data_IF_362562297216
#
_entry.id   IF_362562297216
#
_cell.length_a   1.000
_cell.length_b   1.000
_cell.length_c   1.000
_cell.angle_alpha   90.00
_cell.angle_beta   90.00
_cell.angle_gamma   90.00
#
_symmetry.space_group_name_H-M   'P 1'
#
loop_
_entity.id
_entity.type
_entity.pdbx_description
1 polymer ?
#
# COMPACT_ATOMS: atom_id res chain seq x y z
N UNK A 1 0.42 55.47 91.85
CA UNK A 1 -0.18 56.35 91.24
C UNK A 1 0.82 56.75 89.85
N UNK A 2 0.61 57.03 88.75
CA UNK A 2 -0.30 57.80 87.74
C UNK A 2 -0.99 57.07 86.53
N UNK A 3 -1.95 56.89 86.11
CA UNK A 3 -2.83 56.62 84.69
C UNK A 3 -2.53 57.71 83.87
N UNK A 4 -2.03 57.18 82.87
CA UNK A 4 -3.43 57.73 81.53
C UNK A 4 -2.35 57.04 79.96
N UNK A 5 -3.48 57.12 79.15
CA UNK A 5 -3.89 55.67 78.29
C UNK A 5 -3.64 55.67 77.17
N UNK A 6 -4.23 54.58 76.10
CA UNK A 6 -4.10 54.37 74.88
C UNK A 6 -4.36 54.74 73.91
N UNK A 7 -3.79 54.26 72.91
CA UNK A 7 -4.50 54.00 71.31
C UNK A 7 -4.12 53.06 70.97
N UNK A 8 -4.94 52.69 69.73
CA UNK A 8 -6.12 51.32 69.00
C UNK A 8 -4.87 51.01 67.95
N UNK A 9 -5.03 49.68 67.64
CA UNK A 9 -4.79 49.00 66.55
C UNK A 9 -5.51 49.34 65.20
N UNK A 10 -5.01 49.31 63.94
CA UNK A 10 -5.36 49.48 62.98
C UNK A 10 -4.54 48.72 61.22
N UNK A 11 -5.42 47.33 61.27
CA UNK A 11 -4.68 46.48 60.16
C UNK A 11 -5.13 47.42 58.87
N UNK A 12 -4.27 47.60 58.29
CA UNK A 12 -4.18 47.62 56.54
C UNK A 12 -4.75 46.69 55.78
N UNK A 13 -5.79 46.76 55.30
CA UNK A 13 -6.63 46.05 53.97
C UNK A 13 -5.60 46.31 52.65
N UNK A 14 -5.32 45.01 51.93
CA UNK A 14 -5.29 44.99 50.67
C UNK A 14 -6.27 45.28 49.83
N UNK A 15 -6.07 46.30 49.02
CA UNK A 15 -7.33 46.52 47.80
C UNK A 15 -6.59 46.96 46.07
N UNK A 16 -6.37 45.89 45.64
CA UNK A 16 -6.45 46.05 44.08
C UNK A 16 -7.34 46.65 43.56
N UNK A 17 -7.02 47.69 42.87
CA UNK A 17 -7.91 48.47 41.94
C UNK A 17 -8.19 47.50 40.42
N UNK A 18 -8.88 46.84 40.64
CA UNK A 18 -9.45 46.41 38.74
C UNK A 18 -10.03 47.69 38.00
N UNK A 19 -9.24 47.88 36.78
CA UNK A 19 -9.92 48.78 36.26
C UNK A 19 -11.15 47.75 35.02
N UNK A 20 -12.00 48.80 34.99
CA UNK A 20 -12.55 48.13 34.08
C UNK A 20 -12.57 48.45 32.74
N UNK A 21 -12.39 47.55 31.60
CA UNK A 21 -12.21 48.11 30.15
C UNK A 21 -12.56 48.88 29.75
N UNK A 22 -12.65 50.25 28.73
CA UNK A 22 -13.59 51.07 28.32
C UNK A 22 -15.05 49.88 27.32
N UNK A 23 -16.40 50.29 26.82
CA UNK A 23 -16.70 49.22 26.07
C UNK A 23 -16.10 49.53 24.31
N UNK A 24 -15.66 50.98 24.19
CA UNK A 24 -14.85 50.74 23.15
C UNK A 24 -13.30 49.51 22.67
N UNK A 25 -12.99 49.60 23.77
CA UNK A 25 -11.94 48.65 23.69
C UNK A 25 -12.50 46.93 23.56
N UNK A 26 -13.11 46.65 24.10
CA UNK A 26 -14.36 45.28 23.96
C UNK A 26 -14.68 45.14 22.63
N UNK A 27 -15.78 46.38 21.92
CA UNK A 27 -16.00 46.45 20.92
C UNK A 27 -15.30 45.76 19.44
N UNK A 28 -13.71 46.36 19.69
CA UNK A 28 -12.84 46.33 18.81
C UNK A 28 -12.32 44.68 18.44
N UNK A 29 -12.36 44.50 20.13
CA UNK A 29 -11.56 42.61 20.36
C UNK A 29 -12.73 41.89 19.49
N UNK A 30 -14.21 42.44 20.17
CA UNK A 30 -15.02 41.02 19.60
C UNK A 30 -14.87 41.44 17.74
N UNK A 31 -14.82 42.49 17.41
CA UNK A 31 -15.13 42.24 16.01
C UNK A 31 -13.95 41.99 15.10
N UNK A 32 -12.67 42.24 15.93
CA UNK A 32 -11.53 41.40 15.30
C UNK A 32 -11.54 39.72 15.24
N UNK A 33 -12.33 39.28 16.26
CA UNK A 33 -12.40 37.76 16.60
C UNK A 33 -13.17 37.18 15.42
N UNK A 34 -14.48 37.89 15.40
CA UNK A 34 -15.98 37.54 14.51
C UNK A 34 -15.03 37.59 12.91
N UNK A 35 -14.38 38.77 13.01
CA UNK A 35 -13.58 38.43 11.34
C UNK A 35 -13.05 37.56 11.19
N UNK A 36 -11.93 37.22 12.18
CA UNK A 36 -11.02 35.91 11.97
C UNK A 36 -11.53 34.54 11.90
N UNK A 37 -12.88 34.41 12.40
CA UNK A 37 -13.46 33.38 12.38
C UNK A 37 -14.28 33.29 11.06
N UNK A 38 -14.49 34.06 10.63
CA UNK A 38 -15.56 34.60 8.91
C UNK A 38 -14.62 33.59 8.11
N UNK A 39 -13.25 34.47 8.41
CA UNK A 39 -12.41 34.11 7.56
C UNK A 39 -11.73 32.54 6.98
N UNK A 40 -11.75 32.04 8.99
CA UNK A 40 -11.01 30.73 8.76
C UNK A 40 -12.71 29.69 8.39
N UNK A 41 -13.53 30.13 8.33
CA UNK A 41 -14.93 29.40 8.19
C UNK A 41 -15.00 29.26 6.59
N UNK A 42 -14.82 30.56 5.85
CA UNK A 42 -14.29 30.53 4.51
C UNK A 42 -13.71 29.91 3.81
N UNK A 43 -11.70 29.93 4.29
CA UNK A 43 -11.25 28.70 3.86
C UNK A 43 -11.24 27.54 4.61
N UNK A 44 -12.05 27.01 5.33
CA UNK A 44 -12.26 25.40 5.68
C UNK A 44 -13.63 25.45 4.49
N UNK A 45 -14.35 26.05 3.87
CA UNK A 45 -15.42 25.40 3.25
C UNK A 45 -14.75 26.00 1.47
N UNK A 46 -14.00 26.53 1.63
CA UNK A 46 -13.06 26.58 -0.11
C UNK A 46 -12.36 25.43 0.09
N UNK A 47 -11.29 25.08 1.14
CA UNK A 47 -10.46 23.44 0.95
C UNK A 47 -11.44 22.69 1.01
N UNK A 48 -12.69 22.40 1.28
CA UNK A 48 -13.96 21.44 1.04
C UNK A 48 -14.50 21.14 -0.33
N UNK A 49 -15.02 22.55 -0.66
CA UNK A 49 -15.01 22.35 -2.09
C UNK A 49 -14.03 21.90 -3.01
N UNK A 50 -12.69 22.32 -3.25
CA UNK A 50 -11.27 21.87 -3.74
C UNK A 50 -11.40 19.82 -3.69
N UNK A 51 -11.72 19.87 -2.65
CA UNK A 51 -11.32 18.57 -2.04
C UNK A 51 -12.63 17.51 -2.62
N UNK A 52 -13.47 17.88 -2.80
CA UNK A 52 -15.39 17.39 -3.03
C UNK A 52 -14.75 17.49 -4.40
N UNK A 53 -14.74 18.78 -5.21
CA UNK A 53 -14.41 18.53 -6.66
C UNK A 53 -13.32 17.97 -7.05
N UNK A 54 -11.99 17.71 -6.77
CA UNK A 54 -11.21 16.81 -6.87
C UNK A 54 -11.39 15.09 -7.00
N UNK A 55 -11.79 14.98 -5.65
CA UNK A 55 -12.62 13.69 -5.49
C UNK A 55 -13.53 13.44 -6.60
N UNK A 56 -14.75 13.96 -7.42
CA UNK A 56 -15.51 13.75 -8.15
C UNK A 56 -14.99 13.11 -9.38
N UNK A 57 -13.95 14.12 -9.68
CA UNK A 57 -13.32 13.95 -11.15
C UNK A 57 -12.30 12.66 -11.04
N UNK A 58 -11.53 13.03 -9.88
CA UNK A 58 -11.23 11.32 -10.17
C UNK A 58 -11.43 10.32 -10.04
N UNK A 59 -13.01 9.86 -9.36
CA UNK A 59 -13.74 8.92 -9.25
C UNK A 59 -14.09 8.56 -10.60
N UNK A 60 -14.92 9.48 -11.55
CA UNK A 60 -15.75 9.50 -12.65
C UNK A 60 -14.36 8.76 -13.84
N UNK A 61 -13.00 9.57 -13.53
CA UNK A 61 -12.34 8.68 -14.74
C UNK A 61 -11.56 7.22 -14.40
N UNK A 62 -12.27 6.80 -13.18
CA UNK A 62 -11.45 5.72 -13.13
C UNK A 62 -12.04 4.52 -12.88
N UNK A 63 -14.04 5.39 -12.59
CA UNK A 63 -14.81 4.36 -13.25
C UNK A 63 -15.02 4.06 -14.59
N UNK A 64 -14.81 5.25 -15.39
CA UNK A 64 -14.76 5.25 -17.36
C UNK A 64 -13.13 4.54 -17.24
N UNK A 65 -12.40 4.16 -16.78
CA UNK A 65 -10.96 3.42 -16.73
C UNK A 65 -11.57 1.85 -16.34
N UNK A 66 -11.80 1.62 -15.50
CA UNK A 66 -12.87 0.51 -15.33
C UNK A 66 -13.43 -0.17 -16.43
N UNK A 67 -14.49 0.77 -16.94
CA UNK A 67 -14.95 0.38 -17.92
C UNK A 67 -14.55 -0.15 -19.37
N UNK A 68 -13.32 1.01 -19.43
CA UNK A 68 -12.17 0.40 -20.58
C UNK A 68 -11.52 -0.89 -19.93
N UNK A 69 -11.17 -1.29 -18.73
CA UNK A 69 -10.48 -2.95 -18.63
C UNK A 69 -11.41 -3.67 -18.99
N UNK A 70 -12.90 -3.31 -18.70
CA UNK A 70 -13.99 -4.51 -19.19
C UNK A 70 -14.32 -4.64 -20.48
N UNK A 71 -14.08 -3.25 -21.25
CA UNK A 71 -14.08 -2.99 -22.81
C UNK A 71 -13.06 -3.85 -23.66
N UNK A 72 -11.78 -4.11 -23.30
CA UNK A 72 -10.97 -5.00 -23.56
C UNK A 72 -10.27 -6.27 -23.08
N UNK A 73 -10.78 -6.45 -22.23
CA UNK A 73 -10.44 -7.93 -21.40
C UNK A 73 -11.72 -8.52 -21.94
N UNK A 74 -10.92 -10.41 -21.60
CA UNK A 74 -11.89 -11.20 -21.60
C UNK A 74 -13.75 -10.98 -21.16
N UNK A 75 -14.66 -11.57 -21.63
CA UNK A 75 -15.96 -11.11 -21.12
C UNK A 75 -16.10 -11.60 -19.67
N UNK A 76 -16.66 -10.96 -18.51
CA UNK A 76 -16.61 -11.12 -17.34
C UNK A 76 -17.66 -12.73 -17.49
N UNK A 77 -16.69 -13.55 -17.43
CA UNK A 77 -17.72 -15.22 -17.16
C UNK A 77 -17.00 -16.24 -18.07
N UNK A 78 -16.52 -16.73 -17.33
CA UNK A 78 -15.70 -18.22 -17.42
C UNK A 78 -14.38 -18.72 -18.18
N UNK A 79 -13.36 -18.32 -17.58
CA UNK A 79 -12.07 -19.16 -18.34
C UNK A 79 -12.29 -20.53 -17.58
N UNK A 80 -12.81 -20.95 -18.43
CA UNK A 80 -13.42 -22.69 -18.20
C UNK A 80 -11.72 -23.50 -17.77
N UNK A 81 -10.98 -23.23 -19.01
CA UNK A 81 -9.73 -23.68 -18.71
C UNK A 81 -8.64 -22.83 -18.75
N UNK A 82 -7.52 -22.44 -17.70
CA UNK A 82 -6.96 -21.34 -18.15
C UNK A 82 -5.70 -21.85 -19.06
N UNK A 83 -5.47 -23.24 -19.23
CA UNK A 83 -4.30 -23.56 -20.14
C UNK A 83 -4.57 -23.16 -22.01
N UNK A 84 -5.74 -23.35 -21.69
CA UNK A 84 -6.31 -22.54 -23.53
C UNK A 84 -6.92 -21.36 -23.56
N UNK A 85 -7.02 -20.71 -22.64
CA UNK A 85 -7.07 -19.40 -22.53
C UNK A 85 -5.63 -18.38 -22.92
N UNK A 86 -4.68 -19.03 -22.10
CA UNK A 86 -3.50 -18.68 -21.76
C UNK A 86 -2.77 -19.01 -23.32
N UNK A 87 -2.46 -20.60 -23.41
CA UNK A 87 -2.39 -20.33 -24.71
C UNK A 87 -2.77 -19.90 -26.33
N UNK A 88 -4.01 -18.82 -26.12
CA UNK A 88 -4.61 -17.60 -27.34
C UNK A 88 -4.13 -16.52 -26.18
N UNK A 89 -4.16 -16.14 -25.59
CA UNK A 89 -4.05 -15.04 -25.20
C UNK A 89 -2.92 -14.25 -24.50
N UNK A 90 -1.30 -15.20 -23.82
CA UNK A 90 -0.64 -14.93 -23.80
C UNK A 90 0.13 -14.37 -24.57
N UNK A 91 1.23 -13.16 -24.44
CA UNK A 91 2.00 -12.75 -25.55
C UNK A 91 3.33 -13.37 -24.88
N UNK A 92 4.24 -13.83 -25.90
CA UNK A 92 5.62 -14.19 -25.91
C UNK A 92 6.55 -12.93 -25.19
N UNK A 93 7.70 -13.43 -24.82
CA UNK A 93 8.89 -12.49 -24.28
C UNK A 93 9.60 -12.21 -25.83
N UNK A 94 9.43 -11.17 -25.63
CA UNK A 94 9.88 -9.90 -26.55
C UNK A 94 9.16 -9.41 -27.31
N UNK A 95 7.74 -9.25 -27.52
CA UNK A 95 6.76 -9.32 -28.21
C UNK A 95 6.55 -7.54 -28.61
N UNK A 96 7.20 -6.61 -27.39
CA UNK A 96 7.15 -5.86 -27.05
C UNK A 96 5.87 -5.10 -26.00
N UNK A 97 5.97 -3.83 -26.00
CA UNK A 97 4.87 -3.41 -24.95
C UNK A 97 3.39 -3.49 -25.28
N UNK A 98 2.94 -4.40 -23.90
CA UNK A 98 1.53 -4.90 -23.79
C UNK A 98 0.23 -3.43 -23.17
N UNK A 99 -0.48 -3.20 -23.71
CA UNK A 99 -2.03 -2.50 -22.94
C UNK A 99 -2.23 -3.26 -21.87
N UNK A 100 -1.61 -2.36 -20.43
CA UNK A 100 -2.16 -2.53 -18.97
C UNK A 100 -3.42 -1.71 -18.55
N UNK A 101 -3.86 -3.02 -17.92
CA UNK A 101 -5.04 -2.39 -17.31
C UNK A 101 -5.05 -1.34 -15.96
N UNK A 102 -5.62 -0.23 -16.03
CA UNK A 102 -5.75 0.25 -15.05
C UNK A 102 -6.60 0.62 -13.74
N UNK A 103 -6.24 -0.25 -12.45
CA UNK A 103 -7.24 -0.01 -11.55
C UNK A 103 -6.77 1.05 -10.28
N UNK A 104 -7.68 0.96 -9.26
CA UNK A 104 -7.10 2.01 -7.91
C UNK A 104 -6.26 0.83 -6.99
N UNK A 105 -4.97 1.55 -6.83
CA UNK A 105 -4.37 0.95 -6.05
C UNK A 105 -5.24 0.24 -4.91
N UNK A 106 -5.74 1.14 -4.01
CA UNK A 106 -6.62 0.03 -3.08
C UNK A 106 -7.52 -1.47 -3.78
N UNK A 107 -7.95 -1.31 -4.49
CA UNK A 107 -8.78 -2.14 -5.30
C UNK A 107 -7.97 -3.40 -5.18
N UNK A 108 -6.93 -2.99 -5.89
CA UNK A 108 -6.01 -4.63 -6.29
C UNK A 108 -5.73 -4.87 -5.11
N UNK A 109 -4.76 -4.53 -4.14
CA UNK A 109 -4.25 -4.63 -2.57
C UNK A 109 -5.01 -4.89 -1.45
N UNK A 110 -6.32 -4.30 -1.33
CA UNK A 110 -6.98 -3.90 -0.51
C UNK A 110 -8.24 -4.64 -0.19
N UNK A 111 -9.05 -4.57 -1.55
CA UNK A 111 -10.60 -4.72 -1.93
C UNK A 111 -10.68 -6.06 -2.79
N UNK A 112 -9.57 -7.25 -3.14
CA UNK A 112 -8.77 -7.89 -4.09
C UNK A 112 -9.95 -8.77 -4.15
N UNK A 113 -10.93 -9.11 -2.44
CA UNK A 113 -11.25 -10.61 -1.85
C UNK A 113 -10.71 -11.76 -2.47
N UNK A 114 -9.20 -11.25 -1.80
CA UNK A 114 -7.96 -12.00 -1.45
C UNK A 114 -7.71 -12.93 -2.46
N UNK A 115 -7.93 -12.15 -4.08
CA UNK A 115 -7.00 -12.49 -5.39
C UNK A 115 -5.62 -12.50 -4.96
N UNK A 116 -4.97 -11.21 -4.18
CA UNK A 116 -4.25 -10.76 -4.70
C UNK A 116 -3.38 -10.56 -2.94
N UNK A 117 -2.24 -10.83 -2.32
CA UNK A 117 -2.22 -10.45 -0.80
C UNK A 117 -0.77 -10.51 -0.72
N UNK A 118 -0.13 -9.12 -0.55
CA UNK A 118 1.14 -8.57 -0.95
C UNK A 118 1.85 -8.90 0.29
N UNK A 119 2.78 -9.34 0.08
CA UNK A 119 4.12 -9.74 1.13
C UNK A 119 3.32 -11.26 1.76
N UNK A 120 2.31 -11.86 0.95
CA UNK A 120 2.02 -13.62 1.90
C UNK A 120 2.36 -14.15 0.62
N UNK A 121 3.10 -15.66 1.07
CA UNK A 121 3.77 -16.21 -0.05
C UNK A 121 2.23 -17.37 -0.42
N UNK A 122 1.86 -17.06 -1.55
CA UNK A 122 0.40 -18.20 -2.08
C UNK A 122 0.44 -19.78 -2.08
N UNK A 123 1.37 -20.21 -1.77
CA UNK A 123 2.10 -21.34 -1.14
C UNK A 123 1.08 -21.64 0.07
N UNK A 124 0.62 -20.43 1.06
CA UNK A 124 0.40 -21.09 2.36
C UNK A 124 -0.86 -21.87 2.20
N UNK A 125 -1.76 -21.10 0.43
CA UNK A 125 -3.27 -21.49 -0.01
C UNK A 125 -3.25 -22.99 0.39
N UNK A 126 -2.43 -23.94 0.08
CA UNK A 126 -2.22 -24.94 -0.35
C UNK A 126 -3.34 -26.08 0.02
N UNK A 127 -3.26 -25.90 1.60
CA UNK A 127 -3.76 -27.12 2.64
C UNK A 127 -5.17 -26.77 2.22
N UNK A 128 -5.90 -25.35 1.97
CA UNK A 128 -7.24 -25.19 2.17
C UNK A 128 -7.73 -25.64 0.33
N UNK A 129 -9.01 -25.83 0.59
CA UNK A 129 -10.15 -26.37 -0.23
C UNK A 129 -10.45 -24.79 -0.61
N UNK A 130 -10.71 -23.75 -0.24
CA UNK A 130 -11.19 -22.80 -0.99
C UNK A 130 -9.65 -21.81 -1.18
N UNK A 131 -9.94 -21.05 -2.43
CA UNK A 131 -8.42 -20.82 -3.02
C UNK A 131 -8.94 -19.15 -3.56
N UNK A 132 -8.74 -17.87 -3.12
CA UNK A 132 -9.60 -16.89 -3.84
C UNK A 132 -8.40 -16.57 -4.92
N UNK A 133 -7.31 -16.58 -4.57
CA UNK A 133 -6.04 -16.69 -5.74
C UNK A 133 -6.25 -17.03 -6.67
N UNK A 134 -7.11 -17.98 -7.58
CA UNK A 134 -7.79 -18.62 -8.82
C UNK A 134 -7.30 -17.72 -9.58
N UNK A 135 -6.96 -18.06 -10.96
CA UNK A 135 -7.06 -17.54 -12.24
C UNK A 135 -8.24 -16.75 -13.01
N UNK A 136 -9.11 -17.61 -12.67
CA UNK A 136 -10.56 -17.33 -12.75
C UNK A 136 -11.23 -16.41 -12.44
N UNK A 137 -10.89 -16.16 -11.10
CA UNK A 137 -11.62 -15.60 -9.99
C UNK A 137 -10.95 -13.98 -10.52
N UNK A 138 -9.70 -14.05 -10.25
CA UNK A 138 -8.68 -12.89 -10.60
C UNK A 138 -9.23 -12.33 -11.84
N UNK A 139 -9.19 -13.09 -13.26
CA UNK A 139 -9.74 -12.32 -14.44
C UNK A 139 -11.02 -11.49 -14.32
N UNK A 140 -11.98 -12.47 -13.39
CA UNK A 140 -13.53 -11.93 -12.70
C UNK A 140 -13.42 -10.87 -12.71
N UNK A 141 -13.07 -10.18 -11.19
CA UNK A 141 -12.91 -9.31 -10.59
C UNK A 141 -11.73 -8.34 -11.03
N UNK A 142 -10.89 -8.63 -11.69
CA UNK A 142 -9.91 -8.12 -12.38
C UNK A 142 -9.52 -8.78 -14.09
N UNK A 143 -10.42 -8.15 -14.78
CA UNK A 143 -10.18 -8.73 -16.23
C UNK A 143 -8.62 -7.89 -16.55
N UNK A 144 -7.44 -8.81 -17.64
CA UNK A 144 -6.50 -8.14 -18.07
C UNK A 144 -6.55 -9.04 -19.20
N UNK A 145 -5.69 -8.63 -20.17
CA UNK A 145 -4.99 -8.71 -21.37
C UNK A 145 -3.59 -8.90 -21.44
N UNK A 146 -3.18 -8.03 -20.80
CA UNK A 146 -1.97 -8.17 -20.18
C UNK A 146 -1.10 -9.51 -19.53
N UNK A 147 -1.19 -10.48 -20.34
CA UNK A 147 -0.51 -11.28 -20.00
C UNK A 147 0.76 -12.27 -20.75
N UNK A 148 1.97 -12.16 -20.23
CA UNK A 148 2.95 -12.66 -20.87
C UNK A 148 3.59 -14.02 -20.11
N UNK A 149 4.15 -15.07 -21.32
CA UNK A 149 4.70 -15.43 -20.60
C UNK A 149 5.64 -15.20 -19.92
N UNK A 150 6.89 -16.45 -19.11
CA UNK A 150 8.27 -15.94 -18.48
C UNK A 150 9.33 -16.66 -19.63
N UNK A 151 10.42 -16.45 -19.71
CA UNK A 151 11.74 -16.93 -20.52
C UNK A 151 11.72 -18.51 -20.56
N UNK A 152 11.17 -19.01 -19.34
CA UNK A 152 10.87 -20.21 -19.21
C UNK A 152 9.68 -20.94 -20.06
N UNK A 153 8.95 -20.27 -20.44
CA UNK A 153 7.86 -20.87 -21.21
C UNK A 153 6.80 -21.46 -20.19
N UNK A 154 7.15 -22.13 -19.29
CA UNK A 154 6.48 -22.58 -18.06
C UNK A 154 5.95 -22.00 -17.31
N UNK A 155 5.54 -20.58 -17.22
CA UNK A 155 4.94 -20.14 -16.14
C UNK A 155 4.72 -18.94 -17.25
N UNK A 156 3.15 -17.49 -16.80
CA UNK A 156 2.86 -16.83 -16.93
C UNK A 156 2.76 -15.95 -16.04
N UNK A 157 3.07 -14.27 -16.35
CA UNK A 157 2.46 -12.93 -15.06
C UNK A 157 1.79 -12.41 -16.29
N UNK A 158 0.27 -12.49 -15.30
CA UNK A 158 -0.64 -11.11 -15.89
C UNK A 158 -0.19 -9.94 -14.91
N UNK A 159 -0.55 -8.82 -15.51
CA UNK A 159 -0.08 -7.34 -15.26
C UNK A 159 -1.12 -6.21 -14.77
N UNK A 160 -1.39 -5.25 -13.98
CA UNK A 160 -1.98 -4.49 -13.67
C UNK A 160 -1.28 -3.59 -13.57
N UNK A 161 -1.48 -1.80 -14.49
CA UNK A 161 -0.73 -0.84 -13.47
C UNK A 161 -1.91 -0.36 -12.67
N UNK A 162 -1.44 0.25 -11.74
CA UNK A 162 -2.52 1.46 -10.55
C UNK A 162 -1.90 2.88 -10.71
N UNK A 163 -3.53 3.49 -10.52
CA UNK A 163 -3.35 4.93 -10.37
C UNK A 163 -2.80 5.34 -9.72
N UNK A 164 -1.87 4.78 -8.66
CA UNK A 164 -0.73 5.41 -7.81
C UNK A 164 0.65 5.25 -8.63
N UNK A 165 0.62 4.51 -9.61
CA UNK A 165 2.01 4.56 -10.16
C UNK A 165 2.40 3.43 -10.38
N UNK A 166 1.81 2.37 -9.77
CA UNK A 166 2.17 1.11 -9.02
C UNK A 166 2.13 -0.15 -10.12
N UNK A 167 2.78 -1.12 -11.09
CA UNK A 167 2.47 -2.20 -11.54
C UNK A 167 2.69 -3.15 -10.51
N UNK A 168 1.25 -3.76 -10.81
CA UNK A 168 0.81 -5.73 -9.80
C UNK A 168 1.33 -6.21 -11.56
N UNK A 169 2.18 -7.30 -10.21
CA UNK A 169 2.60 -8.91 -11.53
C UNK A 169 1.99 -9.92 -10.22
N UNK A 170 0.81 -10.98 -11.05
CA UNK A 170 0.23 -12.69 -10.43
C UNK A 170 1.25 -12.91 -11.63
N UNK A 171 1.76 -14.22 -10.60
CA UNK A 171 2.57 -15.11 -11.17
C UNK A 171 1.81 -16.54 -11.45
N UNK A 172 1.77 -17.32 -12.19
CA UNK A 172 1.01 -18.46 -12.52
C UNK A 172 2.19 -19.55 -13.44
N UNK A 173 1.79 -20.73 -13.09
CA UNK A 173 2.80 -21.65 -14.14
C UNK A 173 2.22 -23.56 -13.90
N UNK A 174 2.13 -23.97 -15.39
CA UNK A 174 1.82 -25.22 -15.69
C UNK A 174 2.32 -26.57 -14.22
N UNK A 175 3.15 -25.98 -13.30
CA UNK A 175 2.89 -27.06 -12.25
C UNK A 175 1.40 -27.03 -11.63
N UNK A 176 0.61 -26.22 -11.87
CA UNK A 176 -1.11 -25.91 -11.21
C UNK A 176 -1.70 -26.28 -12.22
N UNK A 177 -1.83 -26.21 -13.71
CA UNK A 177 -2.27 -25.97 -14.34
C UNK A 177 -2.77 -24.36 -14.52
N UNK A 178 -2.22 -23.46 -14.34
CA UNK A 178 -2.55 -22.24 -14.17
C UNK A 178 -3.46 -22.03 -13.64
N UNK A 179 -3.90 -22.95 -12.27
CA UNK A 179 -4.82 -22.69 -11.30
C UNK A 179 -5.14 -21.33 -10.77
N UNK A 180 -3.92 -21.57 -9.67
CA UNK A 180 -3.61 -20.57 -8.77
C UNK A 180 -2.15 -19.63 -9.03
N UNK A 181 -2.39 -18.28 -8.00
CA UNK A 181 -0.51 -17.69 -7.91
C UNK A 181 0.04 -18.86 -7.56
N UNK A 182 1.04 -18.36 -7.69
CA UNK A 182 2.32 -18.91 -7.30
C UNK A 182 3.24 -17.65 -6.73
N UNK A 183 4.03 -18.27 -5.57
CA UNK A 183 4.67 -17.46 -4.87
C UNK A 183 4.19 -15.88 -4.13
N UNK A 184 5.26 -14.69 -4.51
CA UNK A 184 4.25 -13.91 -3.89
C UNK A 184 3.85 -13.20 -5.14
N UNK A 185 2.43 -12.03 -4.99
CA UNK A 185 2.19 -11.26 -5.74
C UNK A 185 3.05 -10.30 -5.88
N UNK A 186 3.55 -9.17 -6.73
CA UNK A 186 4.59 -7.99 -6.73
C UNK A 186 4.14 -6.86 -7.32
N UNK A 187 4.05 -5.80 -6.35
CA UNK A 187 4.02 -4.31 -6.75
C UNK A 187 5.50 -3.64 -7.17
N UNK A 188 5.35 -3.41 -8.12
CA UNK A 188 6.45 -2.55 -8.45
C UNK A 188 6.35 -1.08 -8.60
N UNK A 189 6.53 0.22 -8.12
CA UNK A 189 6.92 1.30 -7.94
C UNK A 189 8.04 2.16 -9.26
N UNK A 190 9.25 1.54 -8.53
CA UNK A 190 10.58 1.72 -9.26
C UNK A 190 11.28 0.83 -9.90
N UNK A 191 11.97 0.84 -11.05
CA UNK A 191 12.69 0.33 -11.47
C UNK A 191 14.53 0.29 -10.31
N UNK A 192 14.69 -0.82 -9.46
CA UNK A 192 15.74 -0.52 -8.91
C UNK A 192 16.39 -1.23 -9.16
N UNK A 193 18.18 -1.57 -8.86
CA UNK A 193 18.90 -2.30 -8.94
C UNK A 193 19.33 -2.89 -7.23
N UNK A 194 19.90 -3.87 -7.50
CA UNK A 194 20.03 -4.26 -5.62
C UNK A 194 21.26 -3.53 -5.17
N UNK A 195 22.22 -3.11 -5.67
CA UNK A 195 23.10 -2.27 -5.32
C UNK A 195 22.55 -0.79 -4.15
N UNK A 196 21.33 -0.59 -4.80
CA UNK A 196 20.47 0.54 -3.26
C UNK A 196 20.20 -0.19 -2.45
N UNK A 197 20.67 -1.28 -2.13
CA UNK A 197 19.92 -1.82 -0.83
C UNK A 197 21.11 -2.40 0.11
N UNK A 198 22.31 -2.06 -0.42
CA UNK A 198 23.54 -2.93 -0.01
C UNK A 198 24.09 -2.32 1.43
N UNK A 199 23.05 -1.10 1.89
CA UNK A 199 23.52 -0.02 3.24
C UNK A 199 22.70 -1.07 4.28
N UNK A 200 21.57 -2.04 3.77
CA UNK A 200 20.47 -2.48 4.73
C UNK A 200 21.11 -4.11 5.47
N UNK A 201 20.81 -4.29 6.87
CA UNK A 201 21.10 -4.91 7.75
C UNK A 201 20.21 -5.77 8.41
N UNK A 202 20.34 -6.88 8.94
CA UNK A 202 18.97 -7.35 10.07
C UNK A 202 19.34 -6.42 11.23
N UNK A 203 18.14 -5.52 11.95
CA UNK A 203 18.02 -4.35 12.93
C UNK A 203 17.74 -3.23 12.30
N UNK A 204 18.05 -2.62 11.46
CA UNK A 204 17.29 -1.72 10.46
C UNK A 204 16.28 -1.94 10.38
N UNK A 205 15.21 -0.33 10.83
CA UNK A 205 13.65 -0.28 10.45
C UNK A 205 13.26 -0.38 8.95
N UNK A 206 12.26 -0.69 8.78
CA UNK A 206 11.56 -0.50 7.76
C UNK A 206 11.48 1.10 6.54
N UNK A 207 11.31 1.89 7.58
CA UNK A 207 11.24 3.39 7.09
C UNK A 207 12.54 3.65 6.27
N UNK A 208 13.76 2.75 6.40
CA UNK A 208 14.90 2.94 5.46
C UNK A 208 14.86 2.28 4.49
N UNK A 209 13.95 1.45 4.28
CA UNK A 209 13.78 0.39 2.94
C UNK A 209 13.23 0.85 1.94
N UNK A 210 11.94 1.82 3.13
CA UNK A 210 10.59 3.34 2.66
C UNK A 210 11.33 3.74 1.60
N UNK A 211 12.64 4.34 2.10
CA UNK A 211 13.52 5.39 1.43
C UNK A 211 14.27 5.06 0.16
N UNK A 212 14.64 3.74 0.11
CA UNK A 212 15.21 3.52 -1.05
C UNK A 212 13.95 2.98 -1.86
N UNK A 213 13.03 2.57 -1.66
CA UNK A 213 11.51 1.43 -2.83
C UNK A 213 10.43 2.08 -2.11
N UNK A 214 9.59 2.98 -2.49
CA UNK A 214 8.24 3.68 -2.12
C UNK A 214 7.07 2.56 -2.24
N UNK A 215 7.67 1.52 -2.94
CA UNK A 215 6.66 0.52 -2.82
C UNK A 215 6.48 -0.38 -0.84
N UNK A 216 7.54 -0.11 -0.56
CA UNK A 216 7.67 -0.86 1.01
C UNK A 216 6.23 0.05 1.61
N UNK A 217 6.26 1.52 1.38
CA UNK A 217 5.09 1.88 2.19
C UNK A 217 3.65 1.15 1.47
N UNK A 218 3.57 0.85 0.58
CA UNK A 218 1.87 0.12 0.56
C UNK A 218 1.89 -1.12 1.05
N UNK A 219 3.51 -2.28 1.38
CA UNK A 219 3.40 -3.22 2.12
C UNK A 219 3.46 -2.97 4.02
N UNK A 220 3.60 -1.54 4.62
CA UNK A 220 3.64 -1.27 5.43
C UNK A 220 2.06 -1.23 5.77
N UNK A 221 1.52 -0.82 4.91
CA UNK A 221 -0.11 -0.82 5.18
C UNK A 221 -1.16 -1.85 5.03
N UNK A 222 -0.66 -2.61 4.52
CA UNK A 222 -0.86 -4.57 4.36
C UNK A 222 -0.44 -4.91 5.58
N UNK A 223 0.32 -4.55 6.50
CA UNK A 223 1.31 -5.23 7.65
C UNK A 223 0.20 -4.65 9.03
N UNK A 224 -0.11 -3.24 8.64
CA UNK A 224 -0.66 -2.63 9.67
C UNK A 224 -2.41 -3.06 9.53
N UNK A 225 -2.75 -3.30 8.99
CA UNK A 225 -4.29 -3.93 8.65
C UNK A 225 -4.51 -5.42 9.99
N UNK A 226 -3.46 -5.86 10.20
CA UNK A 226 -3.30 -6.78 11.10
C UNK A 226 -3.33 -6.64 12.25
N UNK A 227 -3.57 -6.99 13.42
CA UNK A 227 -3.08 -7.32 14.99
C UNK A 227 -2.68 -7.78 15.00
N UNK A 228 -1.43 -7.73 16.42
CA UNK A 228 -0.54 -8.76 17.28
C UNK A 228 -1.16 -10.19 17.01
N UNK A 229 -2.55 -10.37 17.52
CA UNK A 229 -2.67 -11.76 17.28
C UNK A 229 -2.74 -12.19 16.23
N UNK A 230 -3.43 -11.87 15.03
CA UNK A 230 -3.01 -11.93 13.75
C UNK A 230 -1.42 -12.13 12.95
N UNK A 231 -0.85 -11.54 13.27
CA UNK A 231 0.88 -11.79 13.10
C UNK A 231 1.36 -12.83 13.94
N UNK A 232 1.17 -12.95 15.29
CA UNK A 232 1.57 -14.10 15.69
C UNK A 232 1.42 -15.27 15.33
N UNK A 233 0.20 -15.39 14.71
CA UNK A 233 -0.57 -16.49 14.30
C UNK A 233 0.37 -16.77 12.67
N UNK A 234 0.52 -15.92 11.80
CA UNK A 234 0.71 -15.62 10.62
C UNK A 234 2.17 -16.33 10.58
N UNK A 235 3.18 -15.90 11.96
CA UNK A 235 4.46 -15.96 12.10
C UNK A 235 4.66 -17.34 12.45
N UNK A 236 3.71 -17.90 13.20
CA UNK A 236 3.55 -19.04 13.61
C UNK A 236 3.50 -20.36 12.62
N UNK A 237 2.83 -19.77 11.47
CA UNK A 237 2.64 -20.91 10.14
C UNK A 237 3.85 -20.12 9.56
N UNK A 238 4.88 -19.56 9.46
CA UNK A 238 5.99 -19.46 8.70
C UNK A 238 6.38 -18.37 7.71
N UNK A 239 5.10 -17.44 7.50
CA UNK A 239 4.42 -15.98 7.22
C UNK A 239 5.36 -15.02 7.85
N UNK A 240 6.40 -14.66 7.82
CA UNK A 240 6.32 -13.52 8.43
C UNK A 240 6.07 -12.27 7.40
N UNK A 241 6.01 -10.91 8.01
CA UNK A 241 5.81 -9.67 7.59
C UNK A 241 6.99 -9.73 6.75
N UNK A 242 6.64 -9.82 5.43
CA UNK A 242 7.54 -9.64 3.87
C UNK A 242 7.70 -8.82 2.88
N UNK A 243 8.21 -7.65 2.62
CA UNK A 243 8.63 -6.71 1.21
C UNK A 243 9.26 -7.53 -0.13
N UNK A 244 8.87 -7.75 -0.86
CA UNK A 244 9.55 -8.51 -1.92
C UNK A 244 9.62 -7.32 -3.37
N UNK A 245 10.75 -6.91 -3.70
CA UNK A 245 11.49 -6.00 -4.26
C UNK A 245 11.65 -6.86 -5.90
N UNK A 246 11.33 -6.29 -6.82
CA UNK A 246 11.86 -6.58 -8.17
C UNK A 246 12.64 -5.60 -8.45
N UNK A 247 13.59 -6.50 -9.21
CA UNK A 247 15.50 -5.34 -9.44
C UNK A 247 15.35 -5.36 -10.91
N UNK A 248 16.29 -4.65 -11.68
CA UNK A 248 17.06 -4.82 -12.50
C UNK A 248 17.84 -5.83 -12.93
N UNK A 249 18.54 -6.38 -11.19
CA UNK A 249 19.11 -7.35 -11.47
C UNK A 249 19.25 -8.57 -10.74
N UNK A 250 18.17 -8.58 -10.06
CA UNK A 250 17.44 -10.20 -9.07
C UNK A 250 15.99 -9.75 -9.01
N UNK A 251 15.85 -10.30 -7.79
CA UNK A 251 14.78 -10.23 -6.69
C UNK A 251 15.35 -9.95 -5.30
N UNK A 252 14.91 -9.22 -4.58
CA UNK A 252 15.03 -8.89 -3.04
C UNK A 252 13.97 -9.08 -2.26
N UNK A 253 13.97 -10.31 -1.29
CA UNK A 253 12.84 -10.39 -0.27
C UNK A 253 13.88 -9.97 1.16
N UNK A 254 12.44 -9.22 1.92
CA UNK A 254 12.95 -9.01 3.07
C UNK A 254 11.93 -9.16 3.87
N UNK A 255 12.46 -9.92 5.09
CA UNK A 255 11.50 -10.29 6.44
C UNK A 255 11.59 -9.62 7.67
N UNK A 256 10.36 -9.29 8.00
CA UNK A 256 10.62 -8.26 9.53
C UNK A 256 9.90 -9.42 10.47
N UNK A 257 10.15 -8.42 11.43
CA UNK A 257 9.21 -8.29 12.86
C UNK A 257 9.08 -7.11 13.28
N UNK A 258 8.05 -7.44 14.34
CA UNK A 258 7.24 -6.18 14.57
C UNK A 258 8.13 -5.52 15.93
N UNK A 259 8.40 -4.27 15.93
CA UNK A 259 8.97 -3.59 16.77
C UNK A 259 8.55 -2.31 17.35
N UNK A 260 8.21 -1.80 18.52
CA UNK A 260 7.42 -0.91 19.11
C UNK A 260 8.19 0.54 18.82
N UNK A 261 9.49 0.58 18.56
CA UNK A 261 10.24 1.72 18.50
C UNK A 261 10.21 2.12 16.93
N UNK A 262 10.52 0.89 15.83
CA UNK A 262 10.57 0.95 14.32
C UNK A 262 9.65 0.66 13.95
N UNK A 263 8.91 -0.02 14.14
CA UNK A 263 7.34 -0.33 13.50
C UNK A 263 7.46 -1.81 13.11
N UNK A 264 8.41 -1.71 12.40
CA UNK A 264 8.83 -2.79 11.95
C UNK A 264 10.41 -2.66 11.71
N UNK A 265 11.14 -4.11 12.21
CA UNK A 265 12.47 -3.85 11.81
C UNK A 265 13.03 -5.41 11.39
N UNK A 266 14.20 -5.12 10.21
CA UNK A 266 14.31 -6.27 9.03
C UNK A 266 15.22 -7.48 10.10
N UNK A 267 14.89 -8.81 9.69
CA UNK A 267 14.89 -9.70 10.73
C UNK A 267 16.06 -10.89 9.72
N UNK A 268 16.03 -10.42 7.68
CA UNK A 268 16.60 -11.31 7.14
C UNK A 268 16.41 -10.60 5.59
N UNK A 269 17.35 -10.58 5.38
CA UNK A 269 17.33 -10.13 3.57
C UNK A 269 18.03 -11.54 2.51
N UNK A 270 16.91 -11.55 1.75
CA UNK A 270 17.34 -12.68 0.76
C UNK A 270 17.53 -12.18 -0.76
N UNK A 271 18.43 -11.67 -1.41
CA UNK A 271 18.60 -11.61 -2.63
C UNK A 271 19.19 -12.28 -3.35
N UNK A 272 18.04 -12.89 -4.52
CA UNK A 272 18.42 -13.87 -6.02
C UNK A 272 18.77 -13.35 -7.12
N UNK A 273 19.92 -13.23 -7.75
CA UNK A 273 20.47 -12.81 -9.10
C UNK A 273 19.57 -13.26 -10.48
N UNK A 274 18.89 -14.48 -9.99
CA UNK A 274 18.07 -15.63 -11.02
C UNK A 274 16.86 -15.33 -10.75
N UNK A 275 16.32 -14.39 -10.11
CA UNK A 275 15.01 -13.72 -10.04
C UNK A 275 14.26 -15.14 -9.50
N UNK A 276 14.88 -16.00 -8.94
CA UNK A 276 14.07 -16.77 -7.78
C UNK A 276 14.04 -16.88 -6.65
N UNK A 277 12.40 -17.18 -5.91
CA UNK A 277 12.56 -17.49 -4.40
C UNK A 277 11.96 -18.39 -4.17
N UNK A 278 12.60 -19.54 -3.35
CA UNK A 278 12.07 -20.69 -2.72
C UNK A 278 10.79 -20.27 -1.45
N UNK A 279 10.08 -20.66 -1.81
CA UNK A 279 8.32 -20.87 -1.00
C UNK A 279 7.72 -21.45 -0.24
N UNK A 280 6.50 -21.46 0.17
CA UNK A 280 6.19 -22.57 0.44
C UNK A 280 5.21 -23.95 -0.34
N UNK A 281 5.01 -23.12 -1.77
CA UNK A 281 4.82 -24.41 -2.58
C UNK A 281 5.98 -24.90 -3.32
N UNK A 282 7.28 -24.32 -2.60
CA UNK A 282 8.44 -24.52 -3.88
C UNK A 282 8.89 -23.29 -4.34
N UNK A 283 9.76 -23.48 -5.45
CA UNK A 283 11.02 -22.21 -6.52
C UNK A 283 9.81 -21.64 -7.44
N UNK A 284 9.42 -20.37 -7.38
CA UNK A 284 9.02 -19.25 -8.09
C UNK A 284 9.90 -18.82 -8.88
N UNK A 285 10.01 -18.28 -10.10
CA UNK A 285 10.95 -17.62 -11.11
C UNK A 285 9.94 -16.24 -11.48
N UNK A 286 10.62 -15.28 -10.65
CA UNK A 286 9.94 -14.02 -11.23
C UNK A 286 10.40 -12.94 -12.25
N UNK A 287 11.32 -13.61 -12.96
CA UNK A 287 11.81 -13.29 -14.58
C UNK A 287 10.56 -12.17 -15.61
N UNK A 288 10.04 -11.33 -15.29
CA UNK A 288 10.13 -10.45 -16.12
C UNK A 288 10.57 -9.78 -17.64
N UNK A 289 9.87 -9.57 -18.43
CA UNK A 289 9.94 -9.35 -19.85
C UNK A 289 10.73 -7.39 -19.39
N UNK A 290 11.78 -7.11 -20.34
CA UNK A 290 12.29 -5.82 -19.95
C UNK A 290 11.55 -4.60 -20.56
N UNK A 291 10.20 -4.52 -21.39
CA UNK A 291 9.51 -4.15 -21.84
C UNK A 291 8.50 -3.61 -20.68
N UNK A 292 8.48 -4.59 -19.52
CA UNK A 292 7.36 -4.63 -19.04
C UNK A 292 7.34 -4.09 -17.69
N UNK A 293 8.99 -3.71 -17.28
CA UNK A 293 9.20 -3.04 -16.24
C UNK A 293 8.69 -1.32 -16.18
N UNK A 294 8.61 -1.42 -14.72
CA UNK A 294 7.85 0.42 -14.29
C UNK A 294 9.11 0.70 -15.03
N UNK A 295 8.41 1.88 -15.75
CA UNK A 295 9.66 3.07 -16.47
C UNK A 295 9.68 4.61 -15.47
#
# INVERSE_FOLDING_TARGET
>A
MKRHPGIRLSARTCLVATGVPSVAAVAGVVLAAVVALAVAVALAMAASLVAVGAGACTSVSIEEKRSEAEEWGPNPGVVDDPTAFLAEHAAAVGSGSLKVPIYRESDLIFASDGCVTLGVDAGFRLPYSFRPDSFEHLQTIFPSSAIRRTWEGTSVYVMYDTDAGGRLYVFFSEKNHYLFVDGFPLLMKKKLSHEKFAGLAPGDGLAKVESIDPVTKVYREVFDRLGDVAVNKQISLGMQPTSIHLLSDGILKIEYRRDITLGYVITGLVYSPDFALEGLDGRTCYCIDEADYVK
#
